data_IF_377192340170
#
_entry.id   IF_377192340170
#
_cell.length_a   1.000
_cell.length_b   1.000
_cell.length_c   1.000
_cell.angle_alpha   90.00
_cell.angle_beta   90.00
_cell.angle_gamma   90.00
#
_symmetry.space_group_name_H-M   'P 1'
#
loop_
_entity.id
_entity.type
_entity.pdbx_description
1 polymer ?
#
# COMPACT_ATOMS: atom_id res chain seq x y z
N UNK A 1 10.67 -34.67 30.75
CA UNK A 1 11.17 -33.62 29.46
C UNK A 1 10.49 -33.92 28.14
N UNK A 2 9.80 -34.86 27.52
CA UNK A 2 8.84 -35.11 26.07
C UNK A 2 8.38 -34.45 26.32
N UNK A 3 7.36 -33.79 27.20
CA UNK A 3 5.87 -33.33 26.87
C UNK A 3 5.89 -31.65 26.70
N UNK A 4 6.92 -31.22 26.95
CA UNK A 4 7.03 -29.43 26.20
C UNK A 4 7.18 -29.55 25.15
N UNK A 5 7.86 -30.30 24.52
CA UNK A 5 7.85 -30.45 23.00
C UNK A 5 7.01 -30.76 22.01
N UNK A 6 5.93 -31.56 23.09
CA UNK A 6 4.65 -31.88 21.93
C UNK A 6 3.90 -30.95 21.77
N UNK A 7 3.50 -29.70 22.69
CA UNK A 7 2.75 -29.04 22.99
C UNK A 7 3.28 -27.66 22.43
N UNK A 8 4.58 -27.39 21.97
CA UNK A 8 5.18 -26.29 21.62
C UNK A 8 5.32 -26.36 19.44
N UNK A 9 5.29 -27.47 19.15
CA UNK A 9 5.34 -27.80 17.81
C UNK A 9 3.66 -27.45 17.04
N UNK A 10 3.01 -27.76 17.35
CA UNK A 10 1.71 -27.84 16.96
C UNK A 10 1.35 -26.32 16.65
N UNK A 11 1.66 -25.22 18.09
CA UNK A 11 1.79 -23.73 17.95
C UNK A 11 2.69 -22.83 17.45
N UNK A 12 3.95 -23.90 17.11
CA UNK A 12 5.07 -23.08 16.46
C UNK A 12 4.87 -23.32 14.68
N UNK A 13 3.86 -24.21 14.11
CA UNK A 13 3.19 -24.13 12.76
C UNK A 13 2.52 -23.79 12.41
N UNK A 14 1.30 -23.46 13.46
CA UNK A 14 0.11 -22.68 13.40
C UNK A 14 1.30 -21.27 12.90
N UNK A 15 2.15 -20.79 13.93
CA UNK A 15 2.55 -19.22 13.64
C UNK A 15 3.46 -19.28 12.51
N UNK A 16 4.08 -20.33 12.05
CA UNK A 16 4.95 -20.82 10.71
C UNK A 16 3.62 -20.54 9.43
N UNK A 17 2.40 -21.50 9.61
CA UNK A 17 1.40 -21.18 8.34
C UNK A 17 0.60 -19.66 8.49
N UNK A 18 0.70 -19.42 9.75
CA UNK A 18 0.38 -17.61 9.99
C UNK A 18 1.08 -16.87 9.11
N UNK A 19 2.44 -16.70 9.52
CA UNK A 19 3.99 -15.91 8.86
C UNK A 19 3.68 -16.43 7.33
N UNK A 20 3.51 -17.73 6.84
CA UNK A 20 3.89 -17.58 5.51
C UNK A 20 2.25 -17.09 5.36
N UNK A 21 1.26 -17.02 5.24
CA UNK A 21 0.02 -16.92 5.18
C UNK A 21 -0.17 -15.25 4.55
N UNK A 22 0.88 -14.70 6.04
CA UNK A 22 0.83 -13.29 6.14
C UNK A 22 1.83 -12.52 5.31
N UNK A 23 2.71 -13.48 4.64
CA UNK A 23 4.15 -13.33 3.77
C UNK A 23 3.43 -13.35 2.23
N UNK A 24 2.67 -14.47 2.00
CA UNK A 24 2.15 -14.72 0.74
C UNK A 24 1.14 -14.01 0.15
N UNK A 25 0.35 -13.39 0.86
CA UNK A 25 -0.52 -12.26 0.14
C UNK A 25 0.16 -11.14 -0.15
N UNK A 26 0.80 -10.97 -1.51
CA UNK A 26 1.18 -9.72 -1.53
C UNK A 26 0.73 -8.77 -1.53
N UNK A 27 1.59 -7.67 -1.11
CA UNK A 27 0.25 -6.40 -1.39
C UNK A 27 -0.09 -6.28 -3.48
N UNK A 28 -1.57 -6.86 -3.28
CA UNK A 28 -2.29 -6.43 -4.16
C UNK A 28 -2.01 -5.30 -4.93
N UNK A 29 -2.08 -5.08 -6.19
CA UNK A 29 -1.45 -4.18 -7.06
C UNK A 29 -3.01 -3.26 -6.88
N UNK A 30 -2.68 -2.19 -6.26
CA UNK A 30 -3.56 -1.08 -5.63
C UNK A 30 -4.02 -0.64 -7.05
N UNK A 31 -4.24 -1.44 -8.55
CA UNK A 31 -4.89 -0.70 -9.35
C UNK A 31 -5.37 -2.00 -10.36
N UNK A 32 -6.79 -1.69 -10.47
CA UNK A 32 -7.84 -2.43 -11.80
C UNK A 32 -8.59 -3.08 -11.27
N UNK A 33 -9.74 -2.71 -10.28
CA UNK A 33 -10.92 -4.05 -10.27
C UNK A 33 -12.05 -3.32 -11.55
N UNK A 34 -11.90 -1.74 -11.87
CA UNK A 34 -12.63 -1.43 -13.01
C UNK A 34 -12.53 -1.41 -13.87
N UNK A 35 -11.33 -1.94 -14.75
CA UNK A 35 -10.58 -1.29 -15.97
C UNK A 35 -10.74 -2.67 -16.83
N UNK A 36 -11.20 -4.03 -15.93
CA UNK A 36 -11.29 -5.29 -16.91
C UNK A 36 -12.93 -5.04 -17.91
N UNK A 37 -13.81 -4.83 -17.53
CA UNK A 37 -14.87 -4.93 -18.47
C UNK A 37 -14.91 -3.87 -20.00
N UNK A 38 -14.30 -2.55 -20.52
CA UNK A 38 -14.31 -2.08 -21.40
C UNK A 38 -12.91 -2.19 -21.86
N UNK A 39 -12.24 -2.99 -22.80
CA UNK A 39 -11.90 -3.00 -24.76
C UNK A 39 -11.12 -4.18 -24.48
N UNK A 40 -11.47 -4.62 -25.35
CA UNK A 40 -11.30 -6.00 -26.43
C UNK A 40 -10.58 -4.67 -27.33
N UNK A 41 -9.27 -3.93 -27.18
CA UNK A 41 -8.29 -3.83 -27.96
C UNK A 41 -6.63 -4.16 -28.03
N UNK A 42 -6.18 -5.05 -28.75
CA UNK A 42 -4.57 -5.36 -28.68
C UNK A 42 -4.06 -5.57 -27.37
N UNK A 43 -3.69 -6.22 -27.06
CA UNK A 43 -1.96 -6.60 -26.34
C UNK A 43 -0.78 -6.29 -26.63
N UNK A 44 -0.38 -5.66 -25.86
CA UNK A 44 0.97 -5.35 -26.59
C UNK A 44 2.15 -6.43 -25.98
N UNK A 45 2.56 -7.36 -27.14
CA UNK A 45 3.60 -8.28 -26.37
C UNK A 45 4.74 -7.74 -26.33
N UNK A 46 4.97 -7.47 -25.21
CA UNK A 46 5.74 -7.05 -23.64
C UNK A 46 6.21 -8.13 -22.91
N UNK A 47 7.67 -8.45 -22.87
CA UNK A 47 8.03 -9.03 -21.98
C UNK A 47 7.73 -9.32 -20.53
N UNK A 48 6.72 -10.40 -19.73
CA UNK A 48 6.19 -10.01 -18.17
C UNK A 48 7.59 -9.64 -17.31
N UNK A 49 7.14 -8.53 -16.78
CA UNK A 49 8.09 -8.37 -15.80
C UNK A 49 8.12 -9.64 -14.59
N UNK A 50 9.27 -10.14 -14.58
CA UNK A 50 10.15 -11.07 -13.73
C UNK A 50 9.58 -10.96 -12.15
N UNK A 51 8.34 -10.25 -11.30
CA UNK A 51 8.19 -9.53 -10.30
C UNK A 51 7.72 -10.86 -9.62
N UNK A 52 7.87 -12.28 -9.16
CA UNK A 52 7.23 -13.74 -8.86
C UNK A 52 8.17 -13.80 -7.83
N UNK A 53 9.56 -13.79 -7.20
CA UNK A 53 10.42 -13.90 -6.43
C UNK A 53 10.52 -13.51 -5.05
N UNK A 54 9.85 -12.14 -4.77
CA UNK A 54 10.09 -11.14 -3.68
C UNK A 54 9.37 -12.02 -2.68
N UNK A 55 8.10 -12.32 -2.70
CA UNK A 55 7.26 -13.75 -1.52
C UNK A 55 8.16 -14.80 -1.03
N UNK A 56 8.73 -15.34 -2.23
CA UNK A 56 9.47 -16.51 -2.22
C UNK A 56 10.55 -16.49 -1.31
N UNK A 57 11.78 -15.31 -1.19
CA UNK A 57 12.57 -14.79 -0.78
C UNK A 57 12.24 -14.70 0.92
N UNK A 58 11.53 -13.41 0.77
CA UNK A 58 10.90 -13.88 2.19
C UNK A 58 10.49 -14.92 3.21
N UNK A 59 9.91 -15.57 2.35
CA UNK A 59 9.23 -16.78 3.34
C UNK A 59 10.70 -17.86 3.46
N UNK A 60 11.36 -17.52 2.33
CA UNK A 60 12.73 -18.81 2.81
C UNK A 60 13.11 -18.19 3.55
N UNK A 61 13.76 -16.71 4.09
CA UNK A 61 14.46 -16.22 5.05
C UNK A 61 13.70 -16.32 6.38
N UNK A 62 12.59 -15.96 6.25
CA UNK A 62 11.77 -16.60 7.75
C UNK A 62 12.08 -17.40 7.95
N UNK A 63 11.73 -18.62 7.38
CA UNK A 63 11.95 -20.19 7.64
C UNK A 63 13.34 -20.49 7.72
N UNK A 64 14.60 -19.64 7.40
CA UNK A 64 15.78 -19.96 7.78
C UNK A 64 15.67 -19.61 9.11
N UNK A 65 16.01 -18.06 9.25
CA UNK A 65 15.93 -17.37 10.99
C UNK A 65 15.06 -17.93 11.74
N UNK A 66 14.08 -18.81 11.90
CA UNK A 66 13.08 -19.60 13.09
C UNK A 66 13.93 -21.24 13.03
N UNK A 67 14.21 -21.44 11.75
CA UNK A 67 15.74 -23.04 12.03
C UNK A 67 16.82 -22.52 12.70
N UNK A 68 17.61 -21.67 12.43
CA UNK A 68 18.65 -20.98 13.00
C UNK A 68 18.17 -20.91 14.77
N UNK A 69 17.12 -20.70 15.06
CA UNK A 69 16.87 -19.66 16.06
C UNK A 69 16.60 -21.56 17.38
N UNK A 70 15.98 -22.49 16.22
CA UNK A 70 15.75 -23.57 16.77
C UNK A 70 17.02 -24.40 17.25
N UNK A 71 18.12 -24.15 16.31
CA UNK A 71 19.81 -24.94 16.79
C UNK A 71 20.34 -24.16 17.84
N UNK A 72 20.00 -23.07 17.88
CA UNK A 72 21.18 -22.28 18.97
C UNK A 72 20.35 -22.43 20.41
N UNK A 73 19.02 -22.33 20.05
CA UNK A 73 18.52 -21.77 21.71
C UNK A 73 17.16 -22.90 22.33
N UNK A 74 16.75 -23.98 21.41
CA UNK A 74 15.93 -25.25 21.63
C UNK A 74 14.83 -24.46 21.09
N UNK A 75 13.60 -25.00 22.07
CA UNK A 75 12.82 -24.21 21.98
C UNK A 75 11.89 -22.43 22.35
N UNK A 76 12.86 -22.50 22.98
CA UNK A 76 12.57 -21.14 23.86
C UNK A 76 13.50 -19.97 22.52
N UNK A 77 14.71 -20.49 21.81
CA UNK A 77 15.14 -19.79 20.38
C UNK A 77 13.69 -19.90 19.43
N UNK A 78 13.60 -20.78 19.50
CA UNK A 78 12.52 -21.38 18.29
C UNK A 78 11.55 -20.47 18.09
N UNK A 79 10.54 -19.87 19.54
CA UNK A 79 9.49 -19.19 19.74
C UNK A 79 9.86 -17.56 19.96
N UNK A 80 10.98 -17.01 20.43
CA UNK A 80 11.71 -15.77 19.65
C UNK A 80 12.07 -15.33 18.59
N UNK A 81 12.42 -16.36 17.73
CA UNK A 81 12.79 -16.33 16.58
C UNK A 81 11.87 -16.11 15.54
N UNK A 82 10.28 -17.11 15.87
CA UNK A 82 8.93 -17.26 15.27
C UNK A 82 8.11 -15.53 15.29
N UNK A 83 8.55 -14.96 16.91
CA UNK A 83 7.71 -13.92 17.32
C UNK A 83 8.48 -12.67 16.61
N UNK A 84 9.67 -12.63 16.42
CA UNK A 84 10.65 -11.73 15.69
C UNK A 84 10.24 -11.76 14.25
N UNK A 85 10.16 -12.48 13.38
CA UNK A 85 9.67 -12.85 12.06
C UNK A 85 8.05 -12.05 12.13
N UNK A 86 7.59 -12.96 13.11
CA UNK A 86 6.43 -12.18 13.05
C UNK A 86 6.27 -10.57 13.12
N UNK A 87 6.37 -10.11 14.06
CA UNK A 87 6.47 -8.68 14.65
C UNK A 87 7.56 -7.98 13.19
N UNK A 88 8.41 -8.15 12.81
CA UNK A 88 9.18 -7.58 11.41
C UNK A 88 8.44 -7.59 10.00
N UNK A 89 7.89 -8.85 10.03
CA UNK A 89 6.74 -8.77 8.94
C UNK A 89 5.81 -7.72 8.72
N UNK A 90 5.32 -7.99 10.20
CA UNK A 90 3.79 -7.06 10.19
C UNK A 90 4.23 -5.79 9.39
N UNK A 91 5.68 -5.33 10.74
CA UNK A 91 5.68 -3.79 10.47
C UNK A 91 6.49 -3.48 9.50
N UNK A 92 7.26 -4.55 8.62
CA UNK A 92 7.14 -3.94 7.32
C UNK A 92 6.41 -4.18 6.95
N UNK A 93 5.52 -4.45 6.34
CA UNK A 93 4.21 -4.72 5.67
C UNK A 93 3.29 -3.34 5.45
N UNK A 94 3.13 -3.36 6.73
CA UNK A 94 2.48 -1.85 7.56
C UNK A 94 3.27 -0.73 6.87
N UNK A 95 4.52 -0.51 7.27
CA UNK A 95 5.40 0.65 6.96
C UNK A 95 5.44 0.67 4.97
N UNK A 96 5.61 -0.51 4.56
CA UNK A 96 5.70 -0.35 3.06
C UNK A 96 4.00 -0.26 2.23
N UNK A 97 2.72 -0.35 3.02
CA UNK A 97 1.71 0.39 2.61
C UNK A 97 1.27 1.04 2.72
N UNK A 98 2.25 2.13 4.02
CA UNK A 98 2.19 3.23 4.27
C UNK A 98 2.69 3.80 3.53
N UNK A 99 4.19 3.83 2.88
CA UNK A 99 4.86 4.34 1.96
C UNK A 99 4.55 4.50 0.62
N UNK A 100 3.79 3.41 0.28
CA UNK A 100 3.68 3.25 -1.42
C UNK A 100 2.09 4.25 -1.31
N UNK A 101 1.01 4.03 -0.24
CA UNK A 101 -0.19 5.21 -0.51
C UNK A 101 0.92 6.99 -0.04
N UNK A 102 1.41 6.77 0.70
CA UNK A 102 2.55 8.28 0.49
C UNK A 102 2.87 8.59 -1.16
N UNK A 103 3.31 7.70 -1.40
CA UNK A 103 4.38 7.71 -3.00
C UNK A 103 2.68 7.84 -3.98
N UNK A 104 1.25 7.56 -3.53
CA UNK A 104 0.28 7.31 -4.51
C UNK A 104 -0.26 8.88 -4.48
N UNK A 105 -0.86 9.44 -3.37
CA UNK A 105 -0.68 10.41 -3.21
C UNK A 105 -0.09 11.51 -3.72
N UNK A 106 0.91 11.53 -3.90
CA UNK A 106 2.06 12.45 -4.35
C UNK A 106 1.93 12.40 -6.02
N UNK A 107 1.86 11.40 -6.09
CA UNK A 107 1.66 11.20 -7.33
C UNK A 107 -0.01 11.59 -7.85
N UNK A 108 -0.73 11.33 -7.59
CA UNK A 108 -2.30 12.09 -7.05
C UNK A 108 -1.91 13.67 -7.36
N UNK A 109 -1.55 13.95 -6.52
CA UNK A 109 -1.32 15.92 -6.42
C UNK A 109 -0.80 16.30 -7.56
N UNK A 110 0.39 15.57 -8.04
CA UNK A 110 1.36 15.74 -9.20
C UNK A 110 0.55 15.64 -10.51
N UNK A 111 -0.72 14.58 -10.50
CA UNK A 111 -1.81 15.25 -11.67
C UNK A 111 -2.56 15.85 -11.86
N UNK A 112 -2.95 16.10 -10.69
CA UNK A 112 -4.03 17.65 -10.68
C UNK A 112 -3.12 18.65 -10.56
N UNK A 113 -2.08 19.36 -10.51
CA UNK A 113 -1.28 20.02 -11.06
C UNK A 113 -0.91 19.91 -12.35
N UNK A 114 -0.84 19.08 -12.60
CA UNK A 114 -0.49 19.24 -14.46
C UNK A 114 -1.64 18.83 -14.65
N UNK A 115 -2.96 18.49 -14.21
CA UNK A 115 -4.42 18.60 -15.22
C UNK A 115 -4.62 20.76 -15.30
N UNK A 116 -4.40 21.04 -14.32
CA UNK A 116 -4.42 22.30 -13.70
C UNK A 116 -4.05 23.81 -14.38
N UNK A 117 -2.66 23.44 -14.37
CA UNK A 117 -2.29 24.01 -15.39
C UNK A 117 -2.14 23.67 -16.62
N UNK A 118 -2.05 22.50 -17.11
CA UNK A 118 -2.61 22.31 -18.44
C UNK A 118 -4.14 23.38 -19.14
N UNK A 119 -5.36 22.89 -18.39
CA UNK A 119 -6.32 23.86 -18.08
C UNK A 119 -6.50 25.11 -18.63
N UNK A 120 -5.31 25.53 -17.62
CA UNK A 120 -4.63 27.31 -17.98
C UNK A 120 -4.59 27.96 -19.24
N UNK A 121 -3.15 26.87 -19.68
CA UNK A 121 -2.81 27.35 -20.97
C UNK A 121 -3.87 27.33 -22.48
N UNK A 122 -4.67 26.22 -22.44
CA UNK A 122 -5.32 25.85 -23.36
C UNK A 122 -6.40 27.03 -23.14
N UNK A 123 -7.09 27.77 -22.03
CA UNK A 123 -8.07 28.80 -21.56
C UNK A 123 -7.71 30.31 -22.42
N UNK A 124 -5.99 29.78 -22.27
CA UNK A 124 -5.80 31.27 -22.88
C UNK A 124 -5.82 31.28 -24.65
N UNK A 125 -6.33 29.72 -24.89
CA UNK A 125 -6.16 29.29 -26.28
C UNK A 125 -4.67 28.63 -27.31
N UNK A 126 -3.84 28.19 -26.50
CA UNK A 126 -2.61 27.59 -26.70
C UNK A 126 -3.62 25.90 -27.29
N UNK A 127 -3.04 25.90 -28.57
CA UNK A 127 -2.78 24.20 -28.63
C UNK A 127 -2.87 23.05 -27.89
N UNK A 128 -3.93 22.33 -27.27
CA UNK A 128 -3.62 21.08 -26.76
C UNK A 128 -2.39 20.69 -26.66
N UNK A 129 -2.44 20.01 -27.54
CA UNK A 129 -1.00 19.23 -28.08
C UNK A 129 0.23 19.97 -27.43
N UNK A 130 0.48 21.23 -27.85
CA UNK A 130 1.88 21.90 -27.91
C UNK A 130 1.76 22.82 -26.10
N UNK A 131 0.45 22.85 -25.55
CA UNK A 131 0.26 22.67 -24.28
C UNK A 131 0.89 21.66 -23.31
N UNK A 132 0.33 20.35 -23.39
CA UNK A 132 0.84 18.84 -23.33
C UNK A 132 2.41 19.23 -22.95
N UNK A 133 2.86 19.17 -24.00
CA UNK A 133 4.63 19.38 -24.31
C UNK A 133 5.08 20.21 -23.63
N UNK A 134 4.75 21.23 -23.27
CA UNK A 134 5.07 22.44 -22.88
C UNK A 134 4.66 22.28 -20.94
N UNK A 135 3.35 21.82 -21.15
CA UNK A 135 3.81 21.26 -19.24
C UNK A 135 4.44 20.35 -18.69
N UNK A 136 4.63 19.49 -20.06
CA UNK A 136 5.37 17.98 -19.43
C UNK A 136 6.69 18.33 -19.09
N UNK A 137 7.24 19.65 -19.10
CA UNK A 137 8.40 19.65 -18.81
C UNK A 137 8.53 20.10 -17.07
N UNK A 138 7.49 20.67 -16.75
CA UNK A 138 7.99 20.96 -15.23
C UNK A 138 7.24 19.32 -14.31
N UNK A 139 6.16 19.16 -15.23
CA UNK A 139 5.22 18.03 -14.72
C UNK A 139 5.93 16.59 -15.18
N UNK A 140 6.39 15.88 -14.82
CA UNK A 140 6.86 14.91 -15.38
C UNK A 140 5.79 13.86 -15.24
N UNK A 141 4.81 13.71 -14.94
CA UNK A 141 4.13 12.69 -14.89
C UNK A 141 2.84 12.92 -16.21
N UNK A 142 3.37 13.92 -16.98
CA UNK A 142 2.54 13.60 -18.37
C UNK A 142 3.80 13.74 -19.36
N UNK A 143 5.19 13.42 -18.74
CA UNK A 143 6.28 13.56 -20.25
C UNK A 143 5.97 12.19 -21.12
N UNK A 144 5.35 10.57 -20.44
CA UNK A 144 5.55 10.02 -21.76
C UNK A 144 4.24 10.77 -23.12
N UNK A 145 3.42 10.66 -22.62
CA UNK A 145 2.06 11.52 -23.11
C UNK A 145 2.50 12.47 -23.83
N UNK A 146 3.49 13.19 -23.60
CA UNK A 146 4.25 14.58 -24.37
C UNK A 146 5.53 14.22 -25.63
N UNK A 147 5.94 13.31 -25.18
CA UNK A 147 6.74 12.20 -25.87
C UNK A 147 6.19 11.01 -27.19
N UNK A 148 5.21 11.06 -26.96
CA UNK A 148 3.90 10.21 -27.91
C UNK A 148 3.54 11.29 -28.61
N UNK A 149 3.26 12.74 -27.99
CA UNK A 149 2.83 13.43 -28.83
C UNK A 149 3.44 14.52 -29.95
N UNK A 150 5.10 14.11 -29.72
CA UNK A 150 6.01 14.50 -30.37
C UNK A 150 6.54 13.94 -31.85
N UNK A 151 6.04 12.35 -31.66
CA UNK A 151 6.36 11.16 -32.41
C UNK A 151 4.78 11.33 -33.35
N UNK A 152 3.71 12.00 -33.24
CA UNK A 152 2.35 11.98 -33.73
C UNK A 152 1.51 10.35 -33.13
N UNK A 153 1.66 10.10 -31.72
CA UNK A 153 1.26 8.81 -31.96
C UNK A 153 -0.10 9.24 -30.74
N UNK A 154 -0.68 7.94 -30.34
CA UNK A 154 -2.17 8.38 -29.93
C UNK A 154 -1.57 8.61 -28.27
N UNK A 155 -1.99 9.92 -27.96
CA UNK A 155 -1.73 10.70 -26.93
C UNK A 155 -2.95 9.86 -25.60
N UNK A 156 -4.02 9.80 -25.99
CA UNK A 156 -5.42 9.19 -24.87
C UNK A 156 -4.86 7.76 -24.57
N UNK A 157 -4.03 6.96 -25.10
CA UNK A 157 -3.31 5.47 -25.53
C UNK A 157 -2.37 5.16 -24.06
N UNK A 158 -1.55 6.76 -24.40
CA UNK A 158 -0.49 6.71 -23.49
C UNK A 158 -0.99 7.04 -22.02
N UNK A 159 -1.73 8.47 -22.12
CA UNK A 159 -2.25 8.85 -20.98
C UNK A 159 -3.17 7.68 -20.14
N UNK A 160 -3.72 6.66 -20.44
CA UNK A 160 -4.34 5.77 -20.08
C UNK A 160 -3.77 4.20 -20.06
N UNK A 161 -2.40 3.88 -20.32
CA UNK A 161 -1.18 3.17 -19.97
C UNK A 161 -1.40 3.29 -18.52
N UNK A 162 -0.53 5.08 -18.53
CA UNK A 162 0.09 5.46 -16.95
C UNK A 162 -0.98 5.80 -16.05
N UNK A 163 -2.47 5.63 -16.01
CA UNK A 163 -3.33 5.68 -15.31
C UNK A 163 -3.68 4.55 -14.36
N UNK A 164 -3.01 3.68 -15.03
CA UNK A 164 -2.94 1.68 -14.20
C UNK A 164 -1.97 1.94 -13.27
N UNK A 165 -1.29 3.20 -12.72
CA UNK A 165 -0.17 3.21 -11.73
C UNK A 165 -1.14 3.71 -10.21
N UNK A 166 -0.23 3.16 -9.36
CA UNK A 166 -1.15 4.17 -8.06
C UNK A 166 -0.99 5.71 -8.09
N UNK A 167 -2.24 6.61 -8.03
CA UNK A 167 -2.06 7.81 -7.83
C UNK A 167 -2.11 8.07 -9.06
N UNK A 168 -2.06 7.55 -10.33
CA UNK A 168 -2.56 8.11 -11.78
C UNK A 168 -3.46 7.97 -12.08
N UNK A 169 -4.91 7.75 -11.61
CA UNK A 169 -6.35 7.76 -12.32
C UNK A 169 -6.78 8.63 -12.56
N UNK A 170 -6.65 9.96 -12.16
CA UNK A 170 -6.77 10.90 -13.02
C UNK A 170 -6.19 10.94 -14.59
N UNK A 171 -5.47 10.27 -14.50
CA UNK A 171 -5.11 10.33 -16.29
C UNK A 171 -6.35 9.76 -16.95
N UNK A 172 -6.38 8.94 -16.78
CA UNK A 172 -7.86 8.38 -17.36
C UNK A 172 -9.22 9.13 -17.60
N UNK A 173 -9.42 10.01 -16.89
CA UNK A 173 -10.01 11.06 -16.90
C UNK A 173 -9.89 12.12 -17.81
N UNK A 174 -8.41 12.18 -18.23
CA UNK A 174 -7.67 13.43 -18.81
C UNK A 174 -7.91 12.71 -20.36
N UNK A 175 -7.61 11.72 -20.37
CA UNK A 175 -7.44 10.23 -21.62
C UNK A 175 -8.74 10.63 -22.68
N UNK A 176 -9.82 10.73 -21.80
CA UNK A 176 -11.26 10.44 -21.98
C UNK A 176 -12.04 12.13 -22.75
N UNK A 177 -11.39 12.90 -21.81
CA UNK A 177 -11.66 14.47 -22.13
C UNK A 177 -10.95 15.21 -23.13
N UNK A 178 -9.89 14.09 -23.36
CA UNK A 178 -8.41 14.54 -24.64
C UNK A 178 -9.54 14.00 -25.85
N UNK A 179 -9.64 12.47 -25.89
CA UNK A 179 -10.30 11.89 -27.14
C UNK A 179 -11.74 12.43 -27.68
N UNK A 180 -12.68 13.16 -26.46
CA UNK A 180 -13.87 13.58 -26.84
C UNK A 180 -13.29 14.98 -27.38
N UNK A 181 -12.44 15.71 -27.09
CA UNK A 181 -12.43 17.12 -27.34
C UNK A 181 -11.31 16.86 -28.91
N UNK A 182 -10.63 15.99 -29.24
CA UNK A 182 -10.01 15.66 -30.75
C UNK A 182 -10.71 15.86 -31.41
N UNK A 183 -11.75 14.68 -31.35
CA UNK A 183 -13.21 13.81 -32.02
C UNK A 183 -14.58 14.70 -32.36
N UNK A 184 -14.67 15.70 -31.66
CA UNK A 184 -15.86 16.96 -31.45
C UNK A 184 -15.89 18.12 -31.87
N UNK A 185 -14.10 18.67 -31.48
CA UNK A 185 -14.05 20.17 -31.75
C UNK A 185 -13.80 20.74 -30.64
N UNK A 186 -14.73 20.09 -29.38
CA UNK A 186 -15.32 20.88 -28.04
C UNK A 186 -14.46 21.25 -27.18
N UNK A 187 -14.33 22.14 -26.95
CA UNK A 187 -13.16 22.41 -26.18
C UNK A 187 -12.84 21.68 -24.77
N UNK A 188 -11.76 21.83 -24.72
CA UNK A 188 -11.21 20.85 -23.63
C UNK A 188 -10.88 21.32 -22.16
N UNK A 189 -10.47 22.34 -21.84
CA UNK A 189 -10.55 23.12 -20.69
C UNK A 189 -11.79 23.12 -19.69
N UNK A 190 -13.13 23.27 -20.28
CA UNK A 190 -13.62 23.21 -18.79
C UNK A 190 -13.76 21.30 -18.19
N UNK A 191 -13.35 20.40 -19.08
CA UNK A 191 -13.44 18.84 -18.29
C UNK A 191 -11.74 19.24 -17.93
N UNK A 192 -10.63 19.86 -18.60
CA UNK A 192 -9.46 20.01 -17.89
C UNK A 192 -9.68 20.54 -16.10
N UNK A 193 -10.68 21.16 -16.29
CA UNK A 193 -10.67 21.85 -14.92
C UNK A 193 -11.53 21.20 -14.40
N UNK A 194 -12.96 20.45 -14.45
CA UNK A 194 -13.58 19.49 -13.79
C UNK A 194 -12.28 18.24 -13.16
N UNK A 195 -11.92 17.61 -13.95
CA UNK A 195 -10.70 16.98 -13.14
C UNK A 195 -9.55 17.36 -12.52
N UNK A 196 -8.91 18.42 -12.47
CA UNK A 196 -8.42 19.32 -11.67
C UNK A 196 -9.11 19.75 -10.04
N UNK A 197 -10.49 20.18 -10.09
CA UNK A 197 -11.53 20.29 -9.06
C UNK A 197 -12.10 18.86 -8.52
N UNK A 198 -12.43 18.11 -9.12
CA UNK A 198 -12.28 17.12 -8.99
C UNK A 198 -11.21 16.14 -7.78
N UNK A 199 -9.96 16.60 -8.02
CA UNK A 199 -8.64 15.30 -7.79
C UNK A 199 -8.31 16.40 -6.52
N UNK A 200 -8.90 17.74 -6.25
CA UNK A 200 -8.81 18.55 -5.55
C UNK A 200 -10.05 18.67 -4.00
N UNK A 201 -11.01 18.30 -4.78
CA UNK A 201 -11.87 18.26 -3.83
C UNK A 201 -12.13 16.44 -3.05
N UNK A 202 -11.15 15.40 -3.41
CA UNK A 202 -10.74 14.64 -2.93
C UNK A 202 -10.21 14.87 -1.73
N UNK A 203 -9.00 15.27 -2.23
CA UNK A 203 -7.70 15.87 -1.10
C UNK A 203 -8.62 17.19 0.44
N UNK A 204 -9.38 17.87 -0.04
CA UNK A 204 -9.51 18.21 1.26
C UNK A 204 -10.87 17.94 1.32
N UNK A 205 -12.06 16.66 0.96
CA UNK A 205 -12.25 15.50 1.92
C UNK A 205 -11.41 14.95 2.94
N UNK A 206 -10.46 14.22 2.49
CA UNK A 206 -9.13 13.64 3.12
C UNK A 206 -8.99 14.57 4.42
N UNK A 207 -8.60 15.77 4.14
CA UNK A 207 -8.04 16.64 5.20
C UNK A 207 -9.14 16.53 6.51
N UNK A 208 -10.67 16.81 5.93
CA UNK A 208 -11.80 16.54 6.66
C UNK A 208 -11.36 15.59 7.46
N UNK A 209 -11.88 14.48 6.84
CA UNK A 209 -11.73 13.49 7.52
C UNK A 209 -10.53 13.43 8.50
N UNK A 210 -9.70 13.41 7.90
CA UNK A 210 -8.16 13.64 8.84
C UNK A 210 -8.12 14.32 10.17
N UNK A 211 -8.65 15.53 10.13
CA UNK A 211 -9.08 15.99 10.98
C UNK A 211 -10.06 15.24 12.42
N UNK A 212 -11.12 14.83 11.58
CA UNK A 212 -12.45 14.09 12.42
C UNK A 212 -11.63 13.05 13.23
N UNK A 213 -10.82 12.30 12.25
CA UNK A 213 -10.33 11.09 13.39
C UNK A 213 -9.14 11.37 14.07
N UNK A 214 -8.94 13.17 14.33
CA UNK A 214 -7.60 12.93 15.22
C UNK A 214 -8.08 12.58 16.73
N UNK A 215 -8.99 12.94 17.23
CA UNK A 215 -9.30 12.37 18.59
C UNK A 215 -9.89 10.87 18.59
N UNK A 216 -10.09 10.06 17.69
CA UNK A 216 -10.19 8.66 17.81
C UNK A 216 -8.65 8.37 17.62
N UNK A 217 -7.84 8.56 17.03
CA UNK A 217 -6.43 7.76 16.75
C UNK A 217 -5.44 9.03 17.69
N UNK A 218 -6.28 9.88 18.50
CA UNK A 218 -5.30 10.41 19.77
C UNK A 218 -5.66 9.37 20.96
N UNK A 219 -6.86 8.83 20.97
CA UNK A 219 -7.27 7.89 22.20
C UNK A 219 -6.68 6.57 21.57
N UNK A 220 -6.84 5.83 20.58
CA UNK A 220 -5.78 4.80 19.68
C UNK A 220 -4.36 4.80 19.88
N UNK A 221 -3.51 5.63 20.03
CA UNK A 221 -2.25 6.12 20.37
C UNK A 221 -2.55 5.29 22.13
N UNK A 222 -3.28 6.50 23.11
CA UNK A 222 -3.01 6.18 24.65
C UNK A 222 -2.94 4.43 25.20
N UNK A 223 -4.36 4.00 24.35
CA UNK A 223 -4.72 2.51 24.07
C UNK A 223 -3.45 1.48 23.81
N UNK A 224 -2.81 2.35 22.47
CA UNK A 224 -1.45 1.36 22.40
C UNK A 224 -0.73 1.62 23.08
N UNK A 225 -0.03 2.74 23.46
CA UNK A 225 1.09 2.56 24.39
C UNK A 225 1.31 2.13 25.79
N UNK A 226 -0.24 2.36 26.61
CA UNK A 226 -0.76 1.36 27.89
C UNK A 226 -0.23 -0.28 27.85
N UNK A 227 0.30 -1.27 27.26
CA UNK A 227 1.02 -1.95 27.14
C UNK A 227 2.25 -2.04 27.44
N UNK A 228 2.84 -1.27 26.99
CA UNK A 228 3.97 -0.84 27.63
C UNK A 228 4.77 -0.49 28.93
N UNK A 229 3.24 0.72 29.21
CA UNK A 229 2.99 1.52 30.47
C UNK A 229 2.81 0.28 31.81
N UNK A 230 2.12 -0.85 31.70
CA UNK A 230 2.06 -2.00 32.11
C UNK A 230 3.38 -3.02 31.95
N UNK A 231 3.93 -3.06 31.02
CA UNK A 231 5.34 -3.75 31.49
C UNK A 231 6.32 -2.77 32.18
N UNK A 232 6.45 -1.69 31.56
CA UNK A 232 7.68 -0.78 32.96
C UNK A 232 7.08 -0.76 33.88
N UNK A 233 5.85 -0.63 34.74
CA UNK A 233 5.10 -1.04 35.80
C UNK A 233 5.27 -1.98 36.35
N UNK A 234 5.51 -3.19 35.73
CA UNK A 234 5.87 -4.70 36.36
C UNK A 234 7.31 -4.55 36.30
N UNK A 235 8.18 -4.03 35.97
CA UNK A 235 9.56 -4.24 36.51
C UNK A 235 9.85 -2.88 37.51
N UNK A 236 9.14 -1.78 37.67
CA UNK A 236 9.29 -1.32 38.73
C UNK A 236 8.92 -1.80 40.15
N UNK A 237 7.39 -3.02 39.99
CA UNK A 237 7.50 -3.39 41.07
C UNK A 237 7.99 -4.59 41.58
N UNK A 238 9.41 -4.81 40.53
CA UNK A 238 10.39 -5.88 41.01
C UNK A 238 9.79 -7.08 39.76
N UNK A 239 9.55 -7.03 39.12
CA UNK A 239 8.65 -8.30 38.31
C UNK A 239 9.70 -8.27 37.23
N UNK A 240 9.74 -9.54 37.14
CA UNK A 240 10.85 -9.72 35.60
C UNK A 240 9.73 -9.77 34.44
N UNK A 241 8.66 -9.54 34.42
CA UNK A 241 7.80 -10.05 33.29
C UNK A 241 7.96 -10.86 31.72
N UNK A 242 9.28 -9.82 31.49
CA UNK A 242 10.12 -10.73 30.50
C UNK A 242 10.58 -11.69 30.48
N UNK A 243 11.30 -12.50 31.76
CA UNK A 243 11.81 -13.09 31.93
C UNK A 243 10.76 -14.51 31.83
N UNK A 244 9.60 -13.97 32.97
CA UNK A 244 8.53 -15.08 32.94
C UNK A 244 7.84 -15.68 31.53
N UNK A 245 7.75 -14.31 30.50
CA UNK A 245 7.03 -14.63 29.25
C UNK A 245 8.24 -15.69 28.50
N UNK A 246 9.40 -15.11 28.02
CA UNK A 246 10.15 -16.64 27.91
C UNK A 246 10.58 -17.46 28.38
N UNK A 247 10.60 -17.30 30.07
CA UNK A 247 10.71 -18.80 31.27
C UNK A 247 9.87 -20.20 30.53
N UNK A 248 8.73 -20.42 30.25
CA UNK A 248 7.76 -21.07 30.06
C UNK A 248 6.77 -21.19 29.11
N UNK A 249 6.36 -22.27 28.88
CA UNK A 249 5.06 -22.34 27.50
C UNK A 249 3.90 -22.00 27.70
N UNK A 250 3.14 -21.39 28.36
CA UNK A 250 2.28 -20.54 29.19
C UNK A 250 2.82 -19.13 28.51
N UNK A 251 4.03 -18.44 29.05
CA UNK A 251 4.62 -17.27 28.31
C UNK A 251 4.58 -17.21 26.81
N UNK A 252 4.86 -18.25 26.25
CA UNK A 252 4.92 -18.46 24.71
C UNK A 252 3.48 -18.35 24.59
N UNK A 253 3.08 -19.25 24.66
CA UNK A 253 1.73 -19.09 24.16
C UNK A 253 0.82 -18.17 23.90
N UNK A 254 0.90 -17.06 25.27
CA UNK A 254 0.60 -15.62 25.51
C UNK A 254 1.08 -14.53 24.76
N UNK A 255 2.11 -15.15 24.21
CA UNK A 255 3.19 -13.42 23.89
C UNK A 255 2.79 -13.64 21.91
N UNK A 256 2.86 -15.36 21.26
CA UNK A 256 1.83 -15.63 20.40
C UNK A 256 0.89 -15.56 20.23
N UNK A 257 -0.41 -15.54 21.14
CA UNK A 257 -1.40 -15.15 20.56
C UNK A 257 -1.54 -13.53 20.57
N UNK A 258 -1.07 -13.39 21.76
CA UNK A 258 -0.95 -11.08 21.41
C UNK A 258 -0.58 -10.72 20.09
N UNK A 259 0.99 -11.78 19.41
CA UNK A 259 1.21 -10.78 17.80
C UNK A 259 0.18 -11.20 17.69
N UNK A 260 -0.38 -12.70 17.15
CA UNK A 260 -1.62 -13.17 16.09
C UNK A 260 -2.51 -12.07 16.53
N UNK A 261 -3.20 -11.88 17.13
CA UNK A 261 -4.18 -10.84 17.47
C UNK A 261 -3.99 -9.49 17.02
N UNK A 262 -2.81 -9.16 16.85
CA UNK A 262 -1.78 -7.70 16.59
C UNK A 262 -2.16 -7.81 14.99
N UNK A 263 -1.14 -8.60 14.24
CA UNK A 263 -1.36 -9.13 13.28
C UNK A 263 -3.10 -9.39 12.72
N UNK A 264 -3.90 -10.08 12.99
CA UNK A 264 -5.15 -10.29 12.29
C UNK A 264 -5.68 -8.91 12.35
N UNK A 265 -5.33 -7.59 13.81
CA UNK A 265 -6.23 -6.46 13.24
C UNK A 265 -5.79 -5.42 12.56
N UNK A 266 -4.44 -5.72 12.53
CA UNK A 266 -3.71 -5.09 11.16
C UNK A 266 -4.15 -5.47 9.67
N UNK A 267 -4.18 -6.93 9.67
CA UNK A 267 -5.31 -7.29 8.48
C UNK A 267 -6.48 -7.05 7.92
N UNK A 268 -7.34 -6.80 8.92
CA UNK A 268 -8.87 -6.42 9.20
C UNK A 268 -8.90 -5.09 8.89
N UNK A 269 -8.02 -4.01 9.43
CA UNK A 269 -8.08 -2.39 8.85
C UNK A 269 -7.73 -2.23 7.79
N UNK A 270 -6.69 -3.59 7.15
CA UNK A 270 -6.56 -3.26 5.85
C UNK A 270 -7.47 -3.86 4.34
N UNK A 271 -8.11 -4.53 4.59
CA UNK A 271 -9.22 -5.44 4.51
C UNK A 271 -10.22 -4.58 4.25
N UNK A 272 -10.63 -3.92 5.19
CA UNK A 272 -11.70 -2.78 5.61
C UNK A 272 -11.58 -1.50 4.27
N UNK A 273 -10.26 -0.99 4.37
CA UNK A 273 -10.20 0.17 4.04
C UNK A 273 -9.77 -0.51 2.35
N UNK A 274 -9.13 -1.59 2.18
CA UNK A 274 -9.24 -2.05 0.42
C UNK A 274 -11.16 -2.08 -0.32
N UNK A 275 -11.85 -2.65 0.50
CA UNK A 275 -13.30 -2.81 0.78
C UNK A 275 -13.84 -1.23 0.29
N UNK A 276 -13.37 -0.75 1.18
CA UNK A 276 -14.34 0.88 0.84
C UNK A 276 -13.62 1.56 -0.55
N UNK A 277 -12.31 1.30 -0.95
CA UNK A 277 -12.21 1.55 -2.05
C UNK A 277 -12.14 1.25 -3.03
N UNK A 278 -12.84 -0.16 -3.31
CA UNK A 278 -13.37 -0.78 -4.19
C UNK A 278 -14.92 -0.26 -4.54
N UNK A 279 -15.80 -0.28 -4.24
CA UNK A 279 -17.02 0.26 -3.52
C UNK A 279 -17.30 1.98 -4.03
N UNK A 280 -16.66 2.33 -4.72
CA UNK A 280 -16.90 3.62 -5.49
C UNK A 280 -16.15 3.31 -7.23
#
# INVERSE_FOLDING_TARGET
MSGSLAAVLPLLTLVLAMVTVLLAVPPAPQGVASARLSSRAVDPVGPAPRRRSAPALAVATSVVVVATGTFAGGARGAVLAAALVVAAGTVTRVALAHAADGRARRAQADVARACGVLASYVRVGQVPADALVLVARDTPVLAEAAAVQQIGGDVPDALHARAARPGHGGLSDLARAWRVSSSTGAPMAPALEEVAAGLASDESLRSVVSAELSAPRSTGKVMAVLPLVGIGLGYLLGGRPLDWLVAGPLGWACLLLGLLLAAGGVLWIERLARAAAAGT
#
